data_IF_038322932131
#
_entry.id   IF_038322932131
#
_cell.length_a   1.000
_cell.length_b   1.000
_cell.length_c   1.000
_cell.angle_alpha   90.00
_cell.angle_beta   90.00
_cell.angle_gamma   90.00
#
_symmetry.space_group_name_H-M   'P 1'
#
loop_
_entity.id
_entity.type
_entity.pdbx_description
1 polymer ?
#
# COMPACT_ATOMS: atom_id res chain seq x y z
N UNK A 1 4.08 -39.32 22.52
CA UNK A 1 4.19 -38.01 23.02
C UNK A 1 5.32 -37.83 22.94
N UNK A 2 5.59 -37.52 21.43
CA UNK A 2 6.73 -36.38 20.87
C UNK A 2 6.73 -34.81 20.75
N UNK A 3 5.38 -34.75 20.84
CA UNK A 3 4.95 -33.22 19.90
C UNK A 3 5.27 -31.85 20.89
N UNK A 4 5.37 -32.14 22.15
CA UNK A 4 5.57 -31.33 22.74
C UNK A 4 6.97 -30.74 23.10
N UNK A 5 7.35 -31.80 23.03
CA UNK A 5 9.31 -31.16 22.93
C UNK A 5 9.51 -30.42 21.59
N UNK A 6 9.25 -30.66 20.08
CA UNK A 6 9.51 -30.16 19.09
C UNK A 6 8.90 -28.43 19.23
N UNK A 7 7.68 -27.94 20.22
CA UNK A 7 7.41 -26.82 20.10
C UNK A 7 8.29 -26.08 21.09
N UNK A 8 9.03 -25.99 22.17
CA UNK A 8 9.93 -25.94 23.25
C UNK A 8 11.18 -25.52 21.87
N UNK A 9 11.54 -26.41 21.59
CA UNK A 9 12.71 -26.43 20.41
C UNK A 9 12.92 -25.78 19.43
N UNK A 10 11.57 -25.42 19.04
CA UNK A 10 11.08 -24.55 18.05
C UNK A 10 10.99 -23.08 18.74
N UNK A 11 10.43 -22.87 20.17
CA UNK A 11 11.12 -21.49 20.45
C UNK A 11 12.34 -20.70 21.24
N UNK A 12 13.13 -22.27 20.86
CA UNK A 12 14.65 -22.30 21.14
C UNK A 12 15.24 -21.70 19.75
N UNK A 13 15.13 -22.54 18.82
CA UNK A 13 15.24 -22.66 17.07
C UNK A 13 15.42 -21.51 16.42
N UNK A 14 14.05 -21.00 16.71
CA UNK A 14 13.56 -19.37 16.32
C UNK A 14 14.42 -18.50 17.45
N UNK A 15 15.59 -18.41 17.23
CA UNK A 15 16.12 -17.11 17.75
C UNK A 15 15.78 -15.61 17.18
N UNK A 16 14.41 -15.18 17.07
CA UNK A 16 13.95 -14.22 16.80
C UNK A 16 15.10 -12.84 16.86
N UNK A 17 15.00 -12.27 15.68
CA UNK A 17 15.96 -11.34 15.51
C UNK A 17 15.10 -10.18 15.94
N UNK A 18 15.40 -9.49 16.28
CA UNK A 18 14.62 -7.86 17.32
C UNK A 18 13.72 -7.42 16.37
N UNK A 19 13.58 -7.43 15.15
CA UNK A 19 12.63 -7.20 13.65
C UNK A 19 11.59 -7.93 14.34
N UNK A 20 11.44 -9.33 14.82
CA UNK A 20 10.42 -10.34 15.07
C UNK A 20 9.62 -9.56 16.38
N UNK A 21 10.20 -9.41 17.30
CA UNK A 21 9.36 -8.11 18.67
C UNK A 21 8.66 -7.23 17.40
N UNK A 22 8.93 -6.34 16.87
CA UNK A 22 8.37 -5.60 15.91
C UNK A 22 6.98 -6.04 15.50
N UNK A 23 7.18 -7.31 14.75
CA UNK A 23 6.52 -7.64 14.45
C UNK A 23 5.11 -9.18 14.87
N UNK A 24 5.18 -9.22 16.53
CA UNK A 24 4.73 -9.79 17.22
C UNK A 24 2.98 -9.41 17.01
N UNK A 25 2.74 -7.98 16.21
CA UNK A 25 1.61 -8.39 15.34
C UNK A 25 0.92 -9.36 14.22
N UNK A 26 2.21 -9.67 13.90
CA UNK A 26 2.08 -10.80 12.69
C UNK A 26 1.76 -11.92 13.90
N UNK A 27 0.73 -12.85 13.81
CA UNK A 27 0.59 -14.12 14.62
C UNK A 27 1.34 -15.04 13.94
N UNK A 28 2.17 -15.99 14.58
CA UNK A 28 3.54 -17.09 14.13
C UNK A 28 3.22 -17.79 13.01
N UNK A 29 1.75 -18.28 13.14
CA UNK A 29 1.08 -19.47 12.22
C UNK A 29 0.96 -18.87 10.92
N UNK A 30 0.59 -17.73 10.85
CA UNK A 30 0.64 -16.51 9.52
C UNK A 30 1.84 -16.71 8.52
N UNK A 31 3.00 -16.20 9.57
CA UNK A 31 4.74 -16.76 9.11
C UNK A 31 4.67 -17.79 8.82
N UNK A 32 4.22 -18.97 9.50
CA UNK A 32 4.44 -20.33 8.93
C UNK A 32 4.02 -20.81 8.02
N UNK A 33 2.26 -20.51 8.03
CA UNK A 33 1.84 -20.74 6.69
C UNK A 33 2.41 -19.93 5.06
N UNK A 34 2.97 -18.61 5.22
CA UNK A 34 3.54 -17.66 4.08
C UNK A 34 4.73 -18.56 3.86
N UNK A 35 5.55 -19.16 4.86
CA UNK A 35 6.77 -19.86 3.94
C UNK A 35 6.84 -21.46 3.98
N UNK A 36 5.57 -21.47 4.08
CA UNK A 36 5.32 -22.88 3.20
C UNK A 36 5.01 -23.01 1.86
N UNK A 37 4.20 -21.57 0.94
CA UNK A 37 4.01 -21.25 -0.30
C UNK A 37 6.09 -20.53 -1.14
N UNK A 38 7.03 -21.09 -0.08
CA UNK A 38 8.47 -20.91 -0.84
C UNK A 38 8.45 -22.11 -1.24
N UNK A 39 9.29 -22.15 -2.52
CA UNK A 39 9.09 -23.19 -3.53
C UNK A 39 10.51 -24.27 -2.82
N UNK A 40 11.22 -24.35 -2.15
CA UNK A 40 12.54 -24.07 -1.28
C UNK A 40 12.66 -24.07 0.52
N UNK A 41 11.32 -24.62 0.48
CA UNK A 41 11.70 -24.65 2.18
C UNK A 41 12.17 -26.39 2.11
N UNK A 42 13.58 -26.05 2.75
CA UNK A 42 14.61 -27.29 2.81
C UNK A 42 15.07 -27.61 4.12
N UNK A 43 15.03 -28.65 4.54
CA UNK A 43 14.91 -29.13 5.84
C UNK A 43 16.53 -29.00 6.23
N UNK A 44 17.80 -28.50 5.32
CA UNK A 44 18.87 -28.39 5.48
C UNK A 44 18.80 -26.44 6.25
N UNK A 45 19.82 -26.55 7.44
CA UNK A 45 20.45 -25.55 8.40
C UNK A 45 20.83 -24.68 7.01
N UNK A 46 20.94 -23.86 6.93
CA UNK A 46 21.64 -22.58 5.80
C UNK A 46 21.75 -21.72 7.10
N UNK A 47 22.79 -21.00 6.47
CA UNK A 47 23.26 -19.78 7.26
C UNK A 47 22.39 -18.69 7.18
N UNK A 48 21.44 -18.55 6.06
CA UNK A 48 20.13 -17.46 6.17
C UNK A 48 18.88 -18.51 6.07
N UNK A 49 18.32 -18.73 6.85
CA UNK A 49 16.95 -19.02 6.85
C UNK A 49 16.12 -18.54 6.47
N UNK A 50 15.06 -18.74 5.63
CA UNK A 50 13.48 -18.09 5.08
C UNK A 50 13.08 -17.71 6.06
N UNK A 51 12.85 -17.66 7.28
CA UNK A 51 12.02 -16.88 8.43
C UNK A 51 13.31 -15.21 8.58
N UNK A 52 14.42 -15.86 8.50
CA UNK A 52 15.08 -14.48 8.85
C UNK A 52 15.21 -13.62 7.70
N UNK A 53 15.47 -14.27 6.48
CA UNK A 53 15.67 -13.63 5.31
C UNK A 53 13.84 -12.69 4.90
N UNK A 54 12.72 -13.35 5.61
CA UNK A 54 11.22 -12.29 5.36
C UNK A 54 11.89 -10.85 6.33
N UNK A 55 12.23 -11.22 7.56
CA UNK A 55 12.76 -9.95 7.96
C UNK A 55 13.88 -9.39 7.29
N UNK A 56 14.81 -9.06 7.24
CA UNK A 56 16.01 -8.76 6.32
C UNK A 56 14.86 -8.01 5.09
N UNK A 57 13.96 -8.56 3.96
CA UNK A 57 13.27 -8.30 3.40
C UNK A 57 12.27 -6.81 3.61
N UNK A 58 11.91 -6.93 5.26
CA UNK A 58 11.15 -5.83 6.17
C UNK A 58 12.23 -4.75 6.53
N UNK A 59 13.47 -5.28 6.89
CA UNK A 59 14.51 -4.07 7.12
C UNK A 59 14.97 -3.51 6.23
N UNK A 60 14.97 -4.06 4.85
CA UNK A 60 15.70 -3.09 3.46
C UNK A 60 14.72 -2.06 3.51
N UNK A 61 13.35 -2.24 3.97
CA UNK A 61 12.09 -1.33 3.47
C UNK A 61 12.54 -0.07 4.26
N UNK A 62 12.82 -0.23 5.78
CA UNK A 62 13.21 0.90 6.87
C UNK A 62 14.61 1.12 6.81
N UNK A 63 15.70 0.66 6.51
CA UNK A 63 16.64 1.02 6.15
C UNK A 63 17.43 0.97 4.62
N UNK A 64 16.82 2.05 3.71
CA UNK A 64 16.43 2.35 2.55
C UNK A 64 18.16 2.73 2.08
N UNK A 65 18.55 3.73 3.10
CA UNK A 65 19.95 4.00 2.74
C UNK A 65 21.26 3.28 2.57
N UNK A 66 21.32 1.87 3.39
CA UNK A 66 21.68 1.18 3.89
C UNK A 66 22.51 0.04 2.83
N UNK A 67 23.21 -0.35 2.26
CA UNK A 67 23.35 -1.69 1.99
C UNK A 67 22.78 -3.02 2.77
N UNK A 68 22.19 -3.72 1.65
CA UNK A 68 21.80 -4.90 2.18
C UNK A 68 22.20 -5.83 3.04
N UNK A 69 23.79 -6.02 3.48
CA UNK A 69 24.53 -6.70 4.76
C UNK A 69 24.87 -5.89 5.81
N UNK A 70 24.80 -4.47 5.73
CA UNK A 70 24.64 -3.75 6.54
C UNK A 70 23.04 -3.43 7.30
N UNK A 71 21.89 -3.76 6.80
CA UNK A 71 20.82 -3.99 7.44
C UNK A 71 20.49 -5.53 8.02
N UNK A 72 21.00 -6.17 7.26
CA UNK A 72 20.89 -7.63 8.12
C UNK A 72 22.02 -7.62 9.58
N UNK A 73 23.10 -7.10 9.33
CA UNK A 73 24.19 -6.93 10.53
C UNK A 73 23.31 -5.48 11.85
N UNK A 74 22.58 -4.85 11.34
CA UNK A 74 21.85 -3.52 12.34
C UNK A 74 20.42 -4.47 13.35
N UNK A 75 20.27 -5.27 12.02
CA UNK A 75 18.90 -6.01 12.83
C UNK A 75 19.31 -7.53 13.68
N UNK A 76 20.85 -7.64 13.96
CA UNK A 76 21.38 -9.08 14.17
C UNK A 76 20.65 -10.40 13.62
N UNK A 77 20.56 -9.73 12.33
CA UNK A 77 19.75 -11.61 11.46
C UNK A 77 21.69 -12.00 11.26
N UNK A 78 21.10 -13.18 11.19
CA UNK A 78 22.03 -14.42 11.42
C UNK A 78 23.18 -14.31 12.63
N UNK A 79 23.21 -13.22 13.69
CA UNK A 79 24.14 -13.53 14.70
C UNK A 79 24.14 -14.62 15.71
N UNK A 80 23.38 -15.73 15.49
CA UNK A 80 23.74 -16.64 16.57
C UNK A 80 24.39 -18.55 16.12
N UNK A 81 25.81 -18.92 16.61
CA UNK A 81 26.14 -19.79 16.88
C UNK A 81 26.87 -20.60 15.36
N UNK A 82 26.89 -19.25 14.45
CA UNK A 82 27.68 -20.71 13.38
C UNK A 82 28.79 -19.56 11.98
N UNK A 83 28.76 -18.40 13.06
CA UNK A 83 29.99 -17.37 11.59
C UNK A 83 30.27 -16.11 12.83
N UNK A 84 31.14 -17.00 13.37
CA UNK A 84 32.47 -15.50 13.55
C UNK A 84 32.06 -14.74 12.90
N UNK A 85 31.80 -12.99 13.12
CA UNK A 85 31.87 -11.63 12.17
C UNK A 85 31.88 -12.13 11.03
N UNK A 86 31.94 -13.00 9.96
CA UNK A 86 32.31 -13.23 8.46
C UNK A 86 31.37 -13.07 8.06
N UNK A 87 31.35 -11.36 7.82
CA UNK A 87 30.01 -11.23 6.49
C UNK A 87 29.56 -11.74 5.81
N UNK A 88 27.95 -11.98 5.66
CA UNK A 88 27.21 -12.50 4.91
C UNK A 88 27.71 -12.02 3.02
N UNK A 89 28.28 -13.21 2.73
CA UNK A 89 28.25 -12.55 1.00
C UNK A 89 27.11 -11.95 0.72
N UNK A 90 27.65 -11.16 -0.70
CA UNK A 90 26.36 -10.47 -1.08
C UNK A 90 25.38 -11.03 -2.44
N UNK A 91 26.44 -12.20 -2.88
CA UNK A 91 25.58 -13.27 -3.49
C UNK A 91 24.60 -14.22 -2.47
N UNK A 92 25.20 -14.62 -1.06
CA UNK A 92 24.53 -15.23 -0.12
C UNK A 92 23.86 -14.58 0.31
N UNK A 93 22.99 -13.57 0.28
CA UNK A 93 21.48 -12.28 0.48
C UNK A 93 21.15 -12.76 -0.62
N UNK A 94 21.57 -12.77 -1.77
CA UNK A 94 20.66 -12.41 -2.86
C UNK A 94 20.20 -13.74 -3.28
N UNK A 95 21.12 -15.10 -2.90
CA UNK A 95 20.09 -15.93 -3.61
C UNK A 95 19.70 -16.48 -2.18
N UNK A 96 19.59 -16.11 -0.60
CA UNK A 96 18.44 -16.10 -0.20
C UNK A 96 17.19 -15.71 -0.31
N UNK A 97 17.22 -14.45 -0.76
CA UNK A 97 16.17 -14.09 -1.20
C UNK A 97 15.54 -14.44 -2.18
N UNK A 98 16.09 -14.85 -3.29
CA UNK A 98 16.13 -15.76 -4.50
C UNK A 98 14.87 -17.11 -3.92
N UNK A 99 15.37 -17.68 -3.11
CA UNK A 99 15.00 -19.02 -2.35
C UNK A 99 13.45 -18.91 -1.98
N UNK A 100 13.48 -17.70 -0.88
CA UNK A 100 12.13 -17.30 -0.33
C UNK A 100 11.39 -16.88 -1.39
N UNK A 101 11.33 -16.41 -2.21
CA UNK A 101 10.53 -15.75 -3.30
C UNK A 101 9.83 -14.96 -3.08
N UNK A 102 8.83 -14.50 -3.86
CA UNK A 102 8.03 -13.50 -3.78
C UNK A 102 6.77 -13.66 -2.88
N UNK A 103 5.82 -15.22 -3.10
CA UNK A 103 5.04 -15.31 -2.13
C UNK A 103 4.66 -15.38 -0.77
N UNK A 104 5.32 -15.77 0.13
CA UNK A 104 5.98 -15.65 1.24
C UNK A 104 5.20 -14.28 1.36
N UNK A 105 5.82 -13.22 1.18
CA UNK A 105 5.72 -11.91 1.65
C UNK A 105 4.91 -11.08 0.86
N UNK A 106 4.17 -11.53 -0.32
CA UNK A 106 2.94 -11.08 -0.80
C UNK A 106 1.85 -11.97 0.00
N UNK A 107 1.25 -12.86 0.16
CA UNK A 107 1.11 -13.46 1.03
C UNK A 107 0.64 -13.34 2.33
N UNK A 108 2.00 -12.84 3.34
CA UNK A 108 1.49 -11.96 4.20
C UNK A 108 1.52 -10.70 4.49
N UNK A 109 1.29 -9.58 3.32
CA UNK A 109 0.87 -8.58 2.92
C UNK A 109 -0.54 -8.53 2.76
N UNK A 110 -0.78 -9.16 2.09
CA UNK A 110 -2.82 -9.73 1.63
C UNK A 110 -3.45 -9.79 2.83
N UNK A 111 -3.15 -10.82 4.01
CA UNK A 111 -3.65 -11.44 5.07
C UNK A 111 -3.59 -10.43 5.81
N UNK A 112 -2.23 -9.90 6.13
CA UNK A 112 -2.37 -8.40 7.39
C UNK A 112 -3.09 -7.04 7.06
N UNK A 113 -2.91 -7.02 5.65
CA UNK A 113 -3.78 -5.96 4.63
C UNK A 113 -5.27 -6.35 5.50
N UNK A 114 -5.97 -7.35 4.97
CA UNK A 114 -7.40 -7.63 5.15
C UNK A 114 -7.75 -7.68 6.52
N UNK A 115 -6.81 -8.07 7.35
CA UNK A 115 -7.21 -8.08 8.85
C UNK A 115 -6.95 -6.77 9.08
N UNK A 116 -6.11 -6.10 9.54
CA UNK A 116 -6.01 -5.08 10.44
C UNK A 116 -6.80 -4.04 9.25
N UNK A 117 -6.99 -3.86 7.91
CA UNK A 117 -8.04 -3.05 7.23
C UNK A 117 -9.59 -3.29 7.74
N UNK A 118 -9.89 -3.96 8.26
CA UNK A 118 -10.89 -4.84 9.05
C UNK A 118 -11.23 -4.45 10.80
N UNK A 119 -9.87 -3.65 11.58
CA UNK A 119 -9.52 -2.88 12.98
C UNK A 119 -10.53 -2.09 13.07
N UNK A 120 -11.08 -1.15 14.03
CA UNK A 120 -12.13 -0.47 13.89
C UNK A 120 -11.04 0.60 15.16
N UNK A 121 -11.43 2.17 14.66
CA UNK A 121 -10.63 2.91 15.66
C UNK A 121 -11.57 4.20 15.66
N UNK A 122 -11.58 4.87 16.45
CA UNK A 122 -11.85 6.33 16.58
C UNK A 122 -12.08 7.24 15.32
N UNK A 123 -13.84 7.89 15.25
CA UNK A 123 -13.75 7.86 14.32
C UNK A 123 -13.53 7.31 12.84
N UNK A 124 -13.48 6.24 12.73
CA UNK A 124 -12.96 5.22 11.32
C UNK A 124 -14.14 5.23 10.13
N UNK A 125 -15.24 5.75 10.64
CA UNK A 125 -16.76 5.48 9.72
C UNK A 125 -16.68 6.82 9.30
N UNK A 126 -17.64 6.94 8.27
CA UNK A 126 -18.12 8.55 7.63
C UNK A 126 -19.62 7.86 7.37
N UNK A 127 -20.84 8.34 8.23
CA UNK A 127 -22.03 8.15 8.85
C UNK A 127 -22.44 6.65 8.71
N UNK A 128 -21.51 5.80 9.04
CA UNK A 128 -21.71 4.16 9.36
C UNK A 128 -21.11 3.90 8.07
N UNK A 129 -20.17 4.14 7.35
CA UNK A 129 -19.71 3.77 6.26
C UNK A 129 -17.88 3.88 6.25
N UNK A 130 -17.39 2.80 6.14
CA UNK A 130 -15.67 2.74 5.63
C UNK A 130 -15.45 3.12 4.69
N UNK A 131 -14.62 4.19 4.97
CA UNK A 131 -14.10 5.19 3.91
C UNK A 131 -13.04 4.31 2.89
N UNK A 132 -13.10 3.96 2.14
CA UNK A 132 -12.05 3.19 1.39
C UNK A 132 -11.22 3.87 0.06
N UNK A 133 -10.17 4.11 -0.58
CA UNK A 133 -9.88 4.47 -1.83
C UNK A 133 -9.31 3.78 -2.45
N UNK A 134 -8.82 3.89 -3.57
CA UNK A 134 -8.56 3.22 -5.24
C UNK A 134 -7.56 3.97 -5.82
N UNK A 135 -6.22 4.01 -5.92
CA UNK A 135 -5.43 5.21 -6.55
C UNK A 135 -4.58 4.06 -7.41
N UNK A 136 -3.18 4.52 -7.86
CA UNK A 136 -2.22 3.86 -8.90
C UNK A 136 -1.31 4.58 -8.27
N UNK A 137 -0.03 4.12 -8.70
CA UNK A 137 1.46 4.14 -8.42
C UNK A 137 2.67 3.95 -9.28
N UNK A 138 3.28 4.50 -9.92
CA UNK A 138 4.02 3.71 -10.50
C UNK A 138 5.68 4.19 -9.80
N UNK A 139 6.41 3.04 -9.47
CA UNK A 139 7.80 2.62 -9.30
C UNK A 139 8.42 2.17 -10.37
N UNK A 140 10.12 2.78 -10.37
CA UNK A 140 11.17 2.77 -11.22
C UNK A 140 11.71 1.34 -10.79
N UNK A 141 12.51 1.25 -11.70
CA UNK A 141 13.17 -0.41 -11.03
C UNK A 141 14.85 0.12 -11.81
N UNK A 142 15.93 -0.78 -11.32
CA UNK A 142 16.83 -1.25 -12.52
C UNK A 142 17.12 -0.81 -13.64
N UNK A 143 17.96 -0.15 -14.57
CA UNK A 143 17.72 -0.37 -15.78
C UNK A 143 18.93 -1.43 -16.53
N UNK A 144 18.37 -2.21 -16.69
CA UNK A 144 18.81 -3.41 -17.48
C UNK A 144 17.88 -4.38 -18.67
N UNK A 145 18.37 -5.33 -19.31
CA UNK A 145 17.55 -5.58 -20.59
C UNK A 145 16.19 -6.38 -19.60
N UNK A 146 16.61 -7.26 -18.88
CA UNK A 146 15.28 -8.17 -18.18
C UNK A 146 14.67 -7.42 -17.72
N UNK A 147 14.49 -6.40 -16.89
CA UNK A 147 13.77 -5.41 -16.68
C UNK A 147 12.94 -4.58 -17.18
N UNK A 148 13.30 -4.06 -18.17
CA UNK A 148 13.41 -3.85 -19.72
C UNK A 148 12.03 -4.46 -20.43
N UNK A 149 12.31 -5.60 -20.75
CA UNK A 149 11.62 -6.58 -21.34
C UNK A 149 10.61 -7.11 -20.40
N UNK A 150 10.16 -7.09 -19.14
CA UNK A 150 9.28 -8.24 -18.45
C UNK A 150 8.79 -6.43 -17.94
N UNK A 151 8.89 -5.42 -17.22
CA UNK A 151 7.79 -3.74 -17.13
C UNK A 151 7.59 -3.35 -17.96
N UNK A 152 8.09 -2.98 -18.90
CA UNK A 152 8.61 -1.99 -20.15
C UNK A 152 8.61 -0.96 -19.33
N UNK A 153 8.95 0.24 -20.09
CA UNK A 153 8.67 1.84 -19.94
C UNK A 153 7.49 2.46 -20.39
N UNK A 154 7.52 3.57 -19.87
CA UNK A 154 6.71 4.71 -20.84
C UNK A 154 7.26 5.67 -21.91
N UNK A 155 6.32 5.82 -23.01
CA UNK A 155 6.81 6.54 -24.18
C UNK A 155 6.69 8.26 -23.62
N UNK A 156 7.93 8.88 -23.85
CA UNK A 156 7.50 10.19 -23.71
C UNK A 156 6.80 10.80 -24.81
N UNK A 157 6.05 12.03 -24.68
CA UNK A 157 5.33 12.64 -25.86
C UNK A 157 5.95 13.13 -27.01
N UNK A 158 7.49 12.24 -27.15
CA UNK A 158 8.12 12.64 -28.34
C UNK A 158 8.33 11.40 -28.79
N UNK A 159 7.96 9.86 -28.62
CA UNK A 159 8.28 8.47 -28.72
C UNK A 159 9.80 8.42 -28.06
N UNK A 160 10.01 8.32 -27.42
CA UNK A 160 11.31 8.48 -26.27
C UNK A 160 10.87 7.51 -25.54
N UNK A 161 11.51 6.36 -25.19
CA UNK A 161 11.55 5.73 -23.99
C UNK A 161 11.71 6.68 -23.15
N UNK A 162 11.26 6.30 -21.78
CA UNK A 162 11.65 6.61 -20.73
C UNK A 162 12.98 6.16 -20.45
N UNK A 163 13.82 6.27 -19.67
CA UNK A 163 15.20 6.09 -19.39
C UNK A 163 15.22 4.82 -18.45
N UNK A 164 14.02 4.41 -17.74
CA UNK A 164 13.78 3.58 -16.98
C UNK A 164 12.76 2.46 -16.85
N UNK A 165 12.87 1.38 -16.46
CA UNK A 165 11.50 0.17 -16.70
C UNK A 165 10.97 0.50 -15.57
N UNK A 166 9.71 0.38 -15.40
CA UNK A 166 8.40 0.77 -14.46
C UNK A 166 7.66 -0.24 -14.07
N UNK A 167 7.67 0.01 -12.59
CA UNK A 167 6.18 -0.79 -12.76
C UNK A 167 4.75 -0.29 -11.97
N UNK A 168 4.12 -0.63 -12.34
CA UNK A 168 2.28 -0.10 -11.84
C UNK A 168 2.38 -0.73 -11.02
N UNK A 169 1.88 0.02 -9.45
CA UNK A 169 0.74 -0.42 -8.05
C UNK A 169 -0.17 -0.29 -8.19
N UNK A 170 -1.28 -0.97 -7.96
CA UNK A 170 -2.86 -0.12 -7.86
C UNK A 170 -3.14 -0.43 -6.12
N UNK A 171 -3.34 0.06 -5.15
CA UNK A 171 -3.74 -0.30 -4.20
C UNK A 171 -5.14 0.54 -3.88
N UNK A 172 -5.84 -0.56 -2.94
CA UNK A 172 -7.00 -0.25 -1.89
C UNK A 172 -6.53 0.16 -0.50
N UNK A 173 -6.93 1.05 -0.35
CA UNK A 173 -6.53 1.80 1.35
C UNK A 173 -7.80 2.33 2.42
N UNK A 174 -7.98 1.59 3.40
CA UNK A 174 -8.91 2.14 3.91
C UNK A 174 -8.40 3.66 4.34
N UNK A 175 -9.05 4.79 4.58
CA UNK A 175 -8.45 5.82 4.47
C UNK A 175 -8.03 6.89 5.19
N UNK A 176 -8.67 6.03 6.87
CA UNK A 176 -8.75 6.43 8.03
C UNK A 176 -7.83 6.12 9.04
N UNK A 177 -7.63 4.75 8.18
CA UNK A 177 -6.34 4.56 9.52
C UNK A 177 -4.87 4.02 8.02
N UNK A 178 -5.15 4.73 6.70
CA UNK A 178 -3.67 4.44 6.18
C UNK A 178 -3.45 3.16 5.83
N UNK A 179 -4.11 2.04 6.35
CA UNK A 179 -3.89 0.55 5.96
C UNK A 179 -3.99 0.38 4.43
N UNK A 180 -3.07 -0.27 4.00
CA UNK A 180 -3.33 -0.63 2.40
C UNK A 180 -3.36 -2.04 2.65
N UNK A 181 -5.32 -2.42 2.59
CA UNK A 181 -5.83 -3.19 2.29
C UNK A 181 -5.39 -3.95 1.19
N UNK A 182 -5.49 -3.88 0.15
CA UNK A 182 -5.29 -5.13 -0.73
C UNK A 182 -4.41 -4.31 -2.09
N UNK A 183 -3.50 -5.18 -2.53
CA UNK A 183 -2.87 -4.34 -3.46
C UNK A 183 -2.63 -5.04 -5.27
N UNK A 184 -2.61 -4.48 -6.23
CA UNK A 184 -1.88 -5.16 -7.44
C UNK A 184 -0.82 -4.30 -7.86
N UNK A 185 0.36 -5.42 -8.11
CA UNK A 185 1.82 -5.39 -9.16
C UNK A 185 1.51 -5.72 -10.80
N UNK A 186 1.76 -4.59 -11.08
CA UNK A 186 2.17 -5.38 -12.67
C UNK A 186 3.14 -4.68 -13.23
N UNK A 187 3.18 -5.14 -14.53
CA UNK A 187 4.08 -3.94 -15.68
C UNK A 187 3.20 -3.04 -15.99
N UNK A 188 4.38 -1.75 -16.03
CA UNK A 188 3.28 -0.53 -17.03
C UNK A 188 2.53 -0.60 -17.91
N UNK A 189 2.82 -1.44 -18.73
CA UNK A 189 1.43 -1.26 -19.82
C UNK A 189 0.22 -2.35 -19.48
N UNK A 190 -0.04 -2.69 -18.17
CA UNK A 190 -1.48 -3.09 -17.81
C UNK A 190 -2.11 -1.89 -17.20
N UNK A 191 -2.99 -1.72 -17.69
CA UNK A 191 -3.91 -0.53 -17.32
C UNK A 191 -4.42 -0.64 -15.32
N UNK A 192 -4.98 0.31 -14.85
CA UNK A 192 -5.38 0.60 -13.51
C UNK A 192 -6.27 -0.09 -13.61
N UNK A 193 -7.50 -0.15 -14.70
CA UNK A 193 -8.98 -0.19 -14.36
C UNK A 193 -8.93 -1.92 -14.26
N UNK A 194 -8.13 -3.11 -15.07
CA UNK A 194 -8.63 -4.38 -14.58
C UNK A 194 -7.52 -4.38 -13.55
N UNK A 195 -6.61 -3.75 -12.60
CA UNK A 195 -6.08 -4.33 -11.76
C UNK A 195 -6.57 -3.93 -10.45
N UNK A 196 -7.83 -2.95 -10.23
CA UNK A 196 -8.80 -2.33 -9.34
C UNK A 196 -10.22 -3.36 -9.34
N UNK A 197 -10.54 -4.03 -10.64
CA UNK A 197 -11.49 -4.73 -10.51
C UNK A 197 -10.91 -6.37 -9.47
N UNK A 198 -9.73 -6.63 -9.39
CA UNK A 198 -9.72 -7.64 -8.23
C UNK A 198 -9.91 -7.51 -6.67
N UNK A 199 -10.01 -5.93 -6.48
CA UNK A 199 -10.27 -6.05 -5.01
C UNK A 199 -11.79 -5.80 -4.53
N UNK A 200 -12.55 -6.34 -5.46
CA UNK A 200 -14.08 -6.68 -5.38
C UNK A 200 -14.14 -7.49 -4.11
N UNK A 201 -13.43 -8.39 -3.77
CA UNK A 201 -13.34 -9.44 -3.13
C UNK A 201 -13.20 -8.57 -1.74
N UNK A 202 -12.05 -7.67 -2.03
CA UNK A 202 -11.71 -6.75 -0.50
C UNK A 202 -12.09 -5.77 0.01
N UNK A 203 -12.93 -5.16 -0.85
CA UNK A 203 -13.77 -4.08 -0.52
C UNK A 203 -14.58 -4.64 0.53
N UNK A 204 -14.70 -4.03 1.82
CA UNK A 204 -15.30 -4.65 3.10
C UNK A 204 -17.09 -4.07 2.72
N UNK A 205 -18.20 -4.51 3.03
CA UNK A 205 -19.34 -4.52 3.17
C UNK A 205 -19.30 -3.38 3.67
N UNK A 206 -20.60 -2.33 4.01
CA UNK A 206 -20.90 -1.35 4.72
C UNK A 206 -19.66 0.03 4.35
N UNK A 207 -19.22 -0.51 3.01
CA UNK A 207 -18.45 1.04 2.68
C UNK A 207 -18.43 1.72 1.58
N UNK A 208 -17.97 3.08 1.53
CA UNK A 208 -17.71 3.99 0.28
C UNK A 208 -16.26 4.48 0.07
N UNK A 209 -16.11 3.51 -1.66
CA UNK A 209 -14.77 3.41 -1.69
C UNK A 209 -14.72 4.49 -3.19
N UNK A 210 -13.78 5.42 -2.85
CA UNK A 210 -13.27 6.78 -3.32
C UNK A 210 -12.45 6.45 -4.40
N UNK A 211 -12.84 6.72 -5.69
CA UNK A 211 -11.58 6.96 -7.27
C UNK A 211 -11.26 8.18 -7.11
N UNK A 212 -10.45 7.93 -8.46
CA UNK A 212 -9.56 9.38 -8.86
C UNK A 212 -10.05 8.83 -10.53
N UNK A 213 -10.74 9.62 -11.36
CA UNK A 213 -11.33 9.89 -12.91
C UNK A 213 -10.57 9.27 -13.69
N UNK A 214 -9.73 8.46 -13.34
CA UNK A 214 -8.78 7.16 -14.52
C UNK A 214 -9.71 6.33 -14.43
N UNK A 215 -10.48 5.67 -12.67
CA UNK A 215 -11.23 4.78 -12.51
C UNK A 215 -12.40 4.34 -13.48
N UNK A 216 -12.97 5.44 -14.18
CA UNK A 216 -14.29 5.19 -14.65
C UNK A 216 -14.43 4.15 -15.15
N UNK A 217 -15.52 3.39 -14.87
CA UNK A 217 -15.48 2.17 -15.78
C UNK A 217 -17.04 1.57 -14.86
N UNK A 218 -17.81 1.66 -16.21
CA UNK A 218 -19.31 0.81 -15.77
C UNK A 218 -19.42 -0.75 -15.11
N UNK A 219 -18.72 -1.35 -15.39
CA UNK A 219 -18.28 -2.77 -15.13
C UNK A 219 -18.03 -2.47 -13.70
N UNK A 220 -17.17 -1.99 -13.57
CA UNK A 220 -16.73 -1.80 -12.19
C UNK A 220 -17.37 -1.28 -11.07
N UNK A 221 -18.04 0.00 -11.35
CA UNK A 221 -18.85 0.54 -10.42
C UNK A 221 -19.97 -0.12 -10.23
N UNK A 222 -20.72 -0.56 -10.71
CA UNK A 222 -22.20 -1.92 -10.76
C UNK A 222 -21.45 -3.51 -10.69
N UNK A 223 -20.40 -3.55 -10.29
CA UNK A 223 -20.05 -4.66 -9.91
C UNK A 223 -20.05 -4.41 -8.53
N UNK A 224 -19.40 -3.26 -7.92
CA UNK A 224 -19.13 -2.84 -6.34
C UNK A 224 -20.85 -3.03 -5.88
N UNK A 225 -21.82 -2.74 -6.87
CA UNK A 225 -23.24 -2.81 -6.03
C UNK A 225 -24.06 -4.20 -6.18
N UNK A 226 -23.00 -4.88 -6.34
CA UNK A 226 -23.98 -6.72 -6.42
C UNK A 226 -24.09 -7.47 -5.58
N UNK A 227 -25.13 -7.78 -5.12
CA UNK A 227 -26.23 -8.47 -4.14
C UNK A 227 -26.43 -7.31 -3.16
N UNK A 228 -26.76 -8.22 -1.54
CA UNK A 228 -27.47 -7.60 -0.56
C UNK A 228 -25.71 -6.62 0.57
N UNK A 229 -24.94 -6.22 -0.14
CA UNK A 229 -24.11 -5.24 0.47
C UNK A 229 -23.88 -4.48 0.26
N UNK A 230 -23.69 -3.66 1.21
CA UNK A 230 -23.89 -1.87 0.64
C UNK A 230 -22.63 -1.33 0.72
N UNK A 231 -22.33 -1.73 -0.70
CA UNK A 231 -20.39 -1.17 -1.03
C UNK A 231 -20.85 -0.24 -1.72
N UNK A 232 -20.91 0.91 -1.93
CA UNK A 232 -20.99 2.40 -2.42
C UNK A 232 -19.43 3.09 -2.93
N UNK A 233 -19.93 3.79 -4.44
CA UNK A 233 -18.65 3.98 -4.79
C UNK A 233 -18.78 5.95 -4.92
N UNK A 234 -17.73 6.69 -5.22
CA UNK A 234 -17.60 7.92 -5.30
C UNK A 234 -16.54 8.32 -5.92
N UNK A 235 -16.82 9.28 -7.44
CA UNK A 235 -16.00 9.08 -8.60
C UNK A 235 -15.94 10.56 -9.94
N UNK A 236 -15.24 11.30 -9.85
CA UNK A 236 -15.52 12.37 -10.57
C UNK A 236 -16.18 12.34 -12.01
N UNK A 237 -17.28 12.93 -11.95
CA UNK A 237 -17.85 12.89 -13.39
C UNK A 237 -17.02 12.75 -14.71
N UNK A 238 -16.91 12.06 -15.58
CA UNK A 238 -15.66 12.00 -16.69
C UNK A 238 -16.28 13.24 -17.67
N UNK A 239 -15.65 14.19 -18.54
CA UNK A 239 -16.82 15.23 -19.65
C UNK A 239 -16.92 14.39 -20.52
N UNK A 240 -17.81 14.71 -21.20
CA UNK A 240 -18.27 13.98 -22.51
C UNK A 240 -19.31 12.59 -21.67
N UNK A 241 -20.12 12.65 -20.92
CA UNK A 241 -21.10 11.89 -20.64
C UNK A 241 -21.90 12.46 -21.05
N UNK A 242 -22.94 11.11 -21.97
CA UNK A 242 -24.06 11.69 -22.30
C UNK A 242 -24.93 10.96 -21.49
N UNK A 243 -25.81 12.03 -21.21
CA UNK A 243 -26.27 11.60 -19.61
C UNK A 243 -28.44 12.08 -19.65
N UNK A 244 -28.94 11.07 -19.17
CA UNK A 244 -30.78 11.87 -19.24
C UNK A 244 -30.65 11.94 -17.64
N UNK A 245 -31.12 13.47 -17.14
CA UNK A 245 -31.35 13.42 -15.45
C UNK A 245 -32.92 12.73 -15.82
N UNK A 246 -32.97 11.68 -14.89
CA UNK A 246 -34.36 11.24 -14.08
C UNK A 246 -35.42 11.73 -13.49
N UNK A 247 -34.25 12.45 -12.10
CA UNK A 247 -34.91 12.98 -11.31
C UNK A 247 -34.29 14.12 -10.63
N UNK A 248 -34.35 15.33 -10.08
CA UNK A 248 -33.64 16.31 -9.23
C UNK A 248 -33.96 16.30 -7.68
N UNK A 249 -33.18 16.40 -7.30
CA UNK A 249 -33.34 15.88 -6.07
C UNK A 249 -32.94 17.89 -5.59
N UNK A 250 -32.44 18.24 -6.27
CA UNK A 250 -31.85 20.14 -5.47
C UNK A 250 -31.44 20.66 -6.50
N UNK A 251 -30.36 21.56 -6.24
CA UNK A 251 -29.29 22.29 -7.15
C UNK A 251 -28.59 21.68 -7.30
N UNK A 252 -28.04 21.41 -8.45
CA UNK A 252 -26.87 20.36 -8.34
C UNK A 252 -26.85 19.00 -7.97
N UNK A 253 -28.26 18.80 -7.63
CA UNK A 253 -27.64 17.05 -6.77
C UNK A 253 -29.22 16.30 -7.74
N UNK A 254 -28.84 15.58 -8.84
CA UNK A 254 -29.85 14.79 -9.88
C UNK A 254 -29.52 13.12 -9.87
N UNK A 255 -30.45 12.67 -10.40
CA UNK A 255 -30.38 11.13 -10.32
C UNK A 255 -30.40 10.97 -11.78
N UNK A 256 -29.07 10.64 -12.69
CA UNK A 256 -28.71 10.46 -13.89
C UNK A 256 -28.96 9.05 -14.37
N UNK A 257 -29.37 8.96 -15.62
CA UNK A 257 -29.14 7.44 -16.65
C UNK A 257 -28.19 7.89 -17.14
N UNK A 258 -27.50 6.94 -17.79
CA UNK A 258 -26.01 6.29 -18.91
C UNK A 258 -26.15 5.45 -19.73
N UNK A 259 -25.72 5.33 -20.55
CA UNK A 259 -25.24 3.97 -21.67
C UNK A 259 -24.21 2.77 -21.14
N UNK A 260 -24.21 1.87 -21.30
CA UNK A 260 -23.37 1.25 -20.76
C UNK A 260 -22.55 1.25 -22.86
N UNK A 261 -21.53 1.20 -22.75
CA UNK A 261 -20.36 1.54 -24.06
C UNK A 261 -20.82 0.06 -24.48
N UNK A 262 -21.13 -0.09 -25.85
CA UNK A 262 -20.55 -1.08 -26.83
C UNK A 262 -19.73 -2.59 -26.24
N UNK A 263 -18.00 -1.77 -25.41
CA UNK A 263 -17.51 -2.47 -25.56
C UNK A 263 -16.87 -3.15 -24.03
N UNK A 264 -17.76 -2.92 -22.94
CA UNK A 264 -18.20 -3.20 -21.96
C UNK A 264 -18.79 -4.01 -21.73
N UNK A 265 -20.05 -4.27 -22.87
CA UNK A 265 -21.05 -4.81 -22.81
C UNK A 265 -20.22 -6.49 -23.17
N UNK A 266 -19.49 -6.03 -24.68
CA UNK A 266 -18.70 -6.56 -25.35
C UNK A 266 -17.98 -7.90 -24.71
N UNK A 267 -17.11 -7.10 -23.69
CA UNK A 267 -16.64 -7.49 -22.78
C UNK A 267 -17.20 -8.60 -21.35
N UNK A 268 -18.41 -8.43 -20.87
CA UNK A 268 -19.11 -8.23 -20.28
C UNK A 268 -20.44 -8.37 -20.21
N UNK A 269 -21.21 -9.43 -21.28
CA UNK A 269 -22.58 -9.49 -21.62
C UNK A 269 -23.67 -9.40 -20.51
N UNK A 270 -23.44 -9.29 -18.82
CA UNK A 270 -24.18 -9.16 -17.93
C UNK A 270 -24.55 -8.09 -17.61
N UNK A 271 -23.83 -7.10 -18.54
CA UNK A 271 -23.90 -5.90 -17.60
C UNK A 271 -24.98 -5.09 -19.04
N UNK A 272 -26.15 -3.90 -17.95
CA UNK A 272 -27.01 -3.82 -18.24
C UNK A 272 -26.69 -2.48 -19.68
N UNK A 273 -28.00 -2.68 -20.42
CA UNK A 273 -27.95 -1.09 -21.38
C UNK A 273 -27.07 0.14 -21.05
N UNK A 274 -28.43 0.30 -19.92
CA UNK A 274 -27.95 1.40 -18.84
C UNK A 274 -27.97 1.12 -17.65
N UNK A 275 -27.41 2.29 -16.60
CA UNK A 275 -27.20 2.23 -15.32
C UNK A 275 -27.60 3.80 -14.95
N UNK A 276 -27.38 3.39 -13.74
CA UNK A 276 -27.99 5.23 -12.85
C UNK A 276 -27.09 5.55 -11.99
N UNK A 277 -26.90 6.65 -12.04
CA UNK A 277 -25.69 7.11 -10.63
C UNK A 277 -26.63 8.65 -9.67
N UNK A 278 -26.23 8.94 -9.06
CA UNK A 278 -26.56 10.09 -8.69
C UNK A 278 -25.45 11.18 -8.84
N UNK A 279 -25.49 12.54 -9.43
CA UNK A 279 -24.79 13.21 -9.58
C UNK A 279 -24.67 14.49 -8.75
N UNK A 280 -23.87 14.52 -8.00
CA UNK A 280 -23.63 15.89 -7.47
C UNK A 280 -22.69 17.16 -7.67
N UNK A 281 -23.02 17.85 -7.70
CA UNK A 281 -22.43 19.33 -8.19
C UNK A 281 -22.23 20.32 -7.26
N UNK A 282 -21.14 20.80 -6.98
CA UNK A 282 -21.26 21.61 -5.94
C UNK A 282 -19.90 22.81 -6.37
N UNK A 283 -19.82 24.24 -5.51
CA UNK A 283 -18.80 25.04 -6.13
C UNK A 283 -17.58 24.49 -5.17
N UNK A 284 -16.21 25.29 -5.59
CA UNK A 284 -15.27 24.55 -5.29
C UNK A 284 -14.37 26.18 -5.67
N UNK A 285 -13.23 26.53 -5.33
CA UNK A 285 -12.36 28.14 -5.60
C UNK A 285 -12.20 28.11 -6.93
N UNK A 286 -11.78 26.97 -7.85
CA UNK A 286 -11.53 27.11 -9.40
C UNK A 286 -13.08 27.18 -10.14
N UNK A 287 -14.41 27.05 -9.79
CA UNK A 287 -15.69 26.61 -10.31
C UNK A 287 -16.18 25.55 -9.55
N UNK A 288 -17.35 24.57 -10.48
CA UNK A 288 -17.74 23.86 -9.90
C UNK A 288 -17.23 22.83 -10.38
N UNK A 289 -17.09 21.42 -9.34
CA UNK A 289 -17.03 19.99 -9.52
C UNK A 289 -17.79 19.57 -9.08
N UNK A 290 -17.83 18.45 -10.07
CA UNK A 290 -19.25 17.23 -10.14
C UNK A 290 -18.47 15.76 -9.85
N UNK A 291 -19.17 14.93 -9.29
CA UNK A 291 -18.90 13.56 -8.82
C UNK A 291 -20.10 12.86 -9.22
N UNK A 292 -20.25 11.81 -9.70
CA UNK A 292 -20.88 10.47 -9.41
C UNK A 292 -20.81 9.38 -8.10
N UNK A 293 -22.22 8.92 -7.53
CA UNK A 293 -22.32 8.06 -6.78
C UNK A 293 -23.52 7.39 -6.89
N UNK A 294 -23.28 6.23 -5.89
CA UNK A 294 -24.05 5.38 -5.62
C UNK A 294 -24.54 5.55 -4.27
N UNK A 295 -24.53 6.66 -3.66
CA UNK A 295 -25.06 6.60 -2.39
C UNK A 295 -26.49 7.37 -2.57
N UNK A 296 -27.43 6.46 -1.66
CA UNK A 296 -29.01 7.07 -2.17
C UNK A 296 -29.10 8.37 -1.46
N UNK A 297 -29.68 9.18 -1.83
CA UNK A 297 -30.19 10.48 -1.40
C UNK A 297 -30.85 10.70 -0.16
N UNK A 298 -31.49 9.84 0.09
CA UNK A 298 -32.19 9.66 1.41
C UNK A 298 -31.91 9.41 2.75
N UNK A 299 -30.46 8.72 2.21
CA UNK A 299 -29.74 8.61 3.68
C UNK A 299 -28.25 10.04 3.86
N UNK A 300 -28.08 10.35 2.52
CA UNK A 300 -26.81 11.01 2.87
C UNK A 300 -26.71 12.84 1.86
N UNK A 301 -26.55 13.45 2.38
CA UNK A 301 -26.25 15.02 1.48
C UNK A 301 -25.34 15.15 1.12
N UNK A 302 -26.36 15.73 -0.35
CA UNK A 302 -24.80 16.40 -1.44
C UNK A 302 -23.92 17.04 -0.58
N UNK A 303 -24.02 17.53 0.56
CA UNK A 303 -22.88 18.52 1.25
C UNK A 303 -22.24 18.13 1.79
N UNK A 304 -22.50 16.62 2.73
CA UNK A 304 -21.55 15.77 3.12
C UNK A 304 -20.60 14.62 2.36
N UNK A 305 -21.83 14.34 0.95
CA UNK A 305 -20.84 13.81 -0.60
C UNK A 305 -19.93 14.68 -0.86
N UNK A 306 -19.54 15.83 -0.90
CA UNK A 306 -18.73 16.53 -1.23
C UNK A 306 -17.54 17.16 -0.46
N UNK A 307 -17.72 16.61 1.11
CA UNK A 307 -16.98 16.89 2.11
C UNK A 307 -16.08 15.36 2.12
N UNK A 308 -16.69 14.24 1.56
CA UNK A 308 -16.35 13.03 1.69
C UNK A 308 -15.04 13.42 0.29
N UNK A 309 -15.31 13.31 -0.86
CA UNK A 309 -14.05 13.57 -2.08
C UNK A 309 -13.49 13.87 -1.36
N UNK A 310 -13.34 15.03 -0.84
CA UNK A 310 -12.04 15.36 -0.30
C UNK A 310 -10.77 14.93 0.16
N UNK A 311 -11.52 13.58 0.96
CA UNK A 311 -10.47 12.42 1.67
C UNK A 311 -9.77 11.50 0.38
N UNK A 312 -10.14 11.23 -0.71
CA UNK A 312 -9.77 10.36 -1.50
C UNK A 312 -8.04 11.13 -1.75
N UNK A 313 -7.81 12.60 -1.29
CA UNK A 313 -6.15 12.79 -1.49
C UNK A 313 -5.37 11.89 -0.11
N UNK A 314 -6.09 10.87 0.70
CA UNK A 314 -5.62 10.93 1.90
C UNK A 314 -4.60 9.43 0.96
N UNK A 315 -4.72 8.45 0.10
CA UNK A 315 -4.40 7.94 -0.29
C UNK A 315 -3.58 8.35 -1.22
N UNK A 316 -3.29 9.25 -1.78
CA UNK A 316 -1.98 9.81 -2.24
C UNK A 316 -1.09 10.32 -1.19
N UNK A 317 -1.25 10.35 -0.58
CA UNK A 317 -0.36 10.60 1.31
C UNK A 317 -0.18 9.42 1.43
N UNK A 318 -0.81 8.29 1.30
CA UNK A 318 0.27 7.08 1.34
C UNK A 318 1.35 7.03 0.75
N UNK A 319 0.44 6.94 -0.99
CA UNK A 319 2.04 6.86 -1.35
C UNK A 319 2.99 7.77 -1.68
N UNK A 320 2.50 8.97 -1.03
CA UNK A 320 4.25 9.63 -0.71
C UNK A 320 4.72 9.61 0.58
N UNK A 321 4.26 8.95 1.16
CA UNK A 321 4.54 8.52 2.90
C UNK A 321 5.99 7.23 2.44
N UNK A 322 5.60 6.19 1.46
CA UNK A 322 6.35 5.34 0.83
C UNK A 322 7.30 5.82 0.18
N UNK A 323 6.93 6.68 -0.86
CA UNK A 323 8.36 7.02 -1.95
C UNK A 323 8.95 8.18 -1.09
N UNK A 324 8.30 9.15 -0.16
CA UNK A 324 9.23 9.45 0.46
C UNK A 324 10.02 9.46 1.34
N UNK A 325 9.28 8.97 2.63
CA UNK A 325 9.87 8.65 4.03
C UNK A 325 10.25 7.21 3.79
N UNK A 326 9.90 6.60 3.56
CA UNK A 326 10.32 4.93 3.71
C UNK A 326 11.69 5.10 2.53
N UNK A 327 11.36 5.53 1.01
CA UNK A 327 12.09 4.99 -0.44
C UNK A 327 13.27 6.39 0.08
N UNK A 328 13.07 7.29 0.72
CA UNK A 328 13.90 9.10 0.95
C UNK A 328 13.90 9.06 -0.14
N UNK A 329 13.27 9.16 -1.14
CA UNK A 329 13.28 10.27 -2.53
C UNK A 329 13.60 9.48 -3.59
N UNK A 330 14.14 8.03 -2.83
CA UNK A 330 15.24 7.23 -3.84
C UNK A 330 14.16 6.56 -4.82
N UNK A 331 14.05 7.15 -5.87
CA UNK A 331 12.83 6.84 -6.50
C UNK A 331 12.60 5.69 -7.11
N UNK A 332 13.67 4.84 -7.78
CA UNK A 332 13.99 3.51 -8.13
C UNK A 332 14.58 2.44 -7.24
N UNK A 333 13.71 1.29 -6.98
CA UNK A 333 14.03 0.07 -6.46
C UNK A 333 15.23 -0.19 -6.85
N UNK A 334 16.11 -1.03 -5.53
CA UNK A 334 17.70 -1.63 -5.51
C UNK A 334 17.40 -2.49 -6.25
N UNK A 335 16.22 -3.75 -6.50
CA UNK A 335 16.45 -4.95 -6.79
C UNK A 335 16.58 -4.86 -8.67
N UNK A 336 17.71 -6.14 -8.94
CA UNK A 336 18.06 -6.28 -10.27
C UNK A 336 17.35 -7.32 -11.01
N UNK A 337 16.69 -7.89 -10.22
CA UNK A 337 16.64 -9.59 -10.98
C UNK A 337 14.91 -9.33 -10.60
N UNK A 338 13.57 -9.43 -12.00
CA UNK A 338 12.25 -9.38 -11.68
C UNK A 338 11.62 -9.81 -10.55
N UNK A 339 12.04 -11.32 -9.94
CA UNK A 339 11.02 -11.64 -8.59
C UNK A 339 11.99 -10.79 -7.31
N UNK A 340 12.49 -10.29 -7.59
CA UNK A 340 13.26 -9.76 -6.21
C UNK A 340 12.85 -8.35 -6.47
N UNK A 341 12.63 -7.42 -7.65
CA UNK A 341 11.46 -6.17 -7.54
C UNK A 341 10.36 -6.50 -6.58
N UNK A 342 9.68 -7.50 -7.52
CA UNK A 342 7.97 -7.78 -6.76
C UNK A 342 8.71 -8.16 -5.20
N UNK A 343 8.96 -8.65 -4.75
CA UNK A 343 9.70 -9.31 -3.18
C UNK A 343 9.73 -8.10 -2.52
N UNK A 344 10.58 -6.48 -2.95
CA UNK A 344 10.96 -5.54 -2.28
C UNK A 344 9.80 -4.81 -2.59
N UNK A 345 8.61 -4.86 -3.26
CA UNK A 345 8.17 -4.07 -3.37
C UNK A 345 6.82 -4.16 -2.36
N UNK A 346 6.44 -5.85 -2.21
CA UNK A 346 5.44 -6.23 -1.08
C UNK A 346 6.28 -6.44 0.11
N UNK A 347 7.65 -6.36 0.17
CA UNK A 347 8.23 -6.09 1.50
C UNK A 347 8.18 -4.54 1.88
N UNK A 348 8.39 -3.68 1.07
CA UNK A 348 7.78 -2.21 1.82
C UNK A 348 6.43 -2.19 1.33
N UNK A 349 5.58 -3.20 1.10
CA UNK A 349 3.88 -2.26 1.71
C UNK A 349 3.60 -3.46 2.73
N UNK A 350 4.03 -4.46 3.22
CA UNK A 350 4.00 -5.03 4.14
C UNK A 350 4.46 -4.13 5.75
N UNK A 351 5.90 -3.51 5.37
CA UNK A 351 6.60 -2.46 6.12
C UNK A 351 5.66 -1.41 6.89
N UNK A 352 5.57 -0.87 5.37
CA UNK A 352 4.14 0.29 5.72
C UNK A 352 3.41 0.07 6.40
N UNK A 353 2.64 -0.94 6.01
CA UNK A 353 1.18 -1.53 7.01
C UNK A 353 1.62 -1.94 8.10
N UNK A 354 2.60 -2.49 8.46
CA UNK A 354 3.46 -2.90 9.84
C UNK A 354 3.70 -1.33 10.94
N UNK A 355 4.25 -0.32 10.54
CA UNK A 355 4.49 1.30 10.82
C UNK A 355 3.04 1.65 11.44
N UNK A 356 1.94 1.36 10.21
CA UNK A 356 1.00 2.30 10.03
C UNK A 356 -0.23 1.17 11.15
N UNK A 357 0.35 0.48 11.50
CA UNK A 357 -0.81 -0.40 12.66
C UNK A 357 -0.33 -0.03 13.86
N UNK A 358 0.93 0.06 14.10
CA UNK A 358 1.68 0.47 15.28
C UNK A 358 1.61 1.54 15.46
N UNK A 359 1.54 2.57 14.62
CA UNK A 359 0.89 4.52 14.90
C UNK A 359 -0.81 3.99 15.30
N UNK A 360 -1.88 3.56 14.80
CA UNK A 360 -2.67 3.63 14.88
C UNK A 360 -3.22 2.93 16.11
N UNK A 361 -2.56 1.87 16.99
CA UNK A 361 -2.50 1.62 17.79
C UNK A 361 -2.06 2.36 19.28
N UNK A 362 -1.10 3.31 18.92
CA UNK A 362 -0.34 4.20 19.58
C UNK A 362 -1.25 5.49 19.50
N UNK A 363 -1.74 5.68 18.50
CA UNK A 363 -3.26 6.72 18.28
C UNK A 363 -4.43 6.37 19.35
N UNK A 364 -4.90 5.45 19.17
CA UNK A 364 -5.92 4.85 20.38
C UNK A 364 -5.97 5.55 21.45
N UNK A 365 -4.33 5.10 22.13
CA UNK A 365 -3.59 5.07 23.76
C UNK A 365 -4.07 6.42 23.93
N UNK A 366 -3.93 7.40 22.93
CA UNK A 366 -3.72 8.77 23.58
C UNK A 366 -5.46 9.18 22.87
N UNK A 367 -6.15 8.67 22.29
CA UNK A 367 -7.78 9.17 21.80
C UNK A 367 -7.20 10.40 20.89
N UNK A 368 -6.33 9.17 19.90
CA UNK A 368 -6.23 10.40 18.60
C UNK A 368 -6.94 9.36 17.64
N UNK A 369 -7.01 10.50 16.27
CA UNK A 369 -7.40 9.52 14.99
C UNK A 369 -5.92 8.82 14.22
N UNK A 370 -5.78 7.61 13.83
CA UNK A 370 -4.97 7.53 13.42
C UNK A 370 -3.97 8.05 11.76
N UNK A 371 -4.89 9.00 11.30
CA UNK A 371 -4.41 9.98 10.75
C UNK A 371 -3.88 11.05 10.58
N UNK A 372 -4.03 11.57 12.76
CA UNK A 372 -3.36 12.79 13.19
C UNK A 372 -1.76 12.38 13.46
N UNK A 373 -1.08 11.23 12.96
CA UNK A 373 0.13 10.44 13.00
C UNK A 373 0.99 11.46 12.08
N UNK A 374 2.13 11.71 12.27
CA UNK A 374 3.36 11.86 11.61
C UNK A 374 4.26 10.94 10.94
N UNK A 375 3.84 10.56 9.68
CA UNK A 375 4.48 9.49 9.37
C UNK A 375 6.15 9.05 9.28
N UNK A 376 6.47 9.97 8.70
CA UNK A 376 7.50 9.94 8.20
C UNK A 376 8.76 10.18 9.98
N UNK A 377 8.19 10.93 10.91
CA UNK A 377 8.88 10.68 12.23
C UNK A 377 8.59 9.92 12.87
N UNK A 378 7.50 8.98 12.82
CA UNK A 378 7.42 7.60 13.42
C UNK A 378 8.15 6.82 12.30
N UNK A 379 8.00 7.02 11.68
CA UNK A 379 9.29 5.85 10.66
C UNK A 379 10.78 5.75 11.04
N UNK A 380 10.93 7.02 10.95
CA UNK A 380 12.22 7.35 11.48
C UNK A 380 12.23 6.69 13.05
N UNK A 381 11.39 7.13 14.25
CA UNK A 381 11.95 6.78 15.34
C UNK A 381 12.00 5.02 15.35
N UNK A 382 10.82 4.24 14.91
CA UNK A 382 10.82 3.02 14.93
C UNK A 382 12.04 2.17 14.23
N UNK A 383 12.63 2.75 13.38
CA UNK A 383 13.65 2.08 12.56
C UNK A 383 15.09 2.54 14.01
N UNK A 384 14.89 3.61 14.30
CA UNK A 384 15.79 3.75 15.38
C UNK A 384 15.76 2.92 17.28
N UNK A 385 14.46 2.85 17.21
CA UNK A 385 14.30 1.49 18.02
C UNK A 385 14.59 0.13 18.15
N UNK A 386 14.17 -0.16 16.73
CA UNK A 386 14.57 -1.60 16.24
C UNK A 386 16.02 -2.25 16.24
N UNK A 387 16.97 -0.57 15.86
CA UNK A 387 18.31 -0.88 16.37
C UNK A 387 18.83 -1.06 17.69
N UNK A 388 18.26 -0.53 18.29
CA UNK A 388 18.47 -0.07 19.89
C UNK A 388 18.10 -1.45 20.51
N UNK A 389 16.69 -1.84 20.02
CA UNK A 389 16.68 -3.46 20.77
C UNK A 389 17.00 -4.81 19.86
N UNK A 390 17.85 -4.59 18.90
CA UNK A 390 19.07 -5.48 18.08
C UNK A 390 20.13 -5.30 19.01
N UNK A 391 20.68 -4.35 19.40
CA UNK A 391 21.52 -4.52 20.39
C UNK A 391 21.65 -4.73 21.52
N UNK A 392 20.52 -4.84 22.07
CA UNK A 392 20.56 -4.95 23.75
C UNK A 392 19.55 -6.27 23.46
N UNK A 393 20.11 -7.39 24.25
CA UNK A 393 19.75 -8.68 24.47
C UNK A 393 19.03 -8.74 26.11
N UNK A 394 18.02 -9.18 26.71
CA UNK A 394 17.36 -10.34 26.49
C UNK A 394 15.84 -10.32 26.10
N UNK A 395 15.16 -11.19 25.36
CA UNK A 395 13.70 -11.76 25.14
C UNK A 395 12.75 -11.68 26.40
N UNK A 396 13.21 -11.41 27.78
CA UNK A 396 11.94 -11.38 28.56
C UNK A 396 11.92 -9.81 28.95
N UNK A 397 12.10 -8.50 28.11
CA UNK A 397 11.88 -7.72 28.11
C UNK A 397 10.57 -7.31 26.78
N UNK A 398 10.60 -7.91 26.15
CA UNK A 398 10.03 -7.71 24.78
C UNK A 398 8.50 -6.63 25.40
N UNK A 399 7.51 -7.19 25.80
CA UNK A 399 6.55 -6.38 25.88
C UNK A 399 6.20 -4.97 26.26
N UNK A 400 7.55 -5.28 27.54
CA UNK A 400 7.66 -3.20 27.82
C UNK A 400 8.72 -2.52 27.11
N UNK A 401 8.80 -3.18 26.03
CA UNK A 401 9.71 -2.49 24.93
C UNK A 401 8.88 -1.84 23.62
N UNK A 402 7.72 -2.80 23.78
CA UNK A 402 7.01 -2.59 22.79
C UNK A 402 5.90 -1.28 23.03
N UNK A 403 5.52 -1.71 24.55
CA UNK A 403 5.01 -0.29 24.89
C UNK A 403 5.71 0.89 25.26
N UNK A 404 6.48 1.20 25.25
CA UNK A 404 7.92 1.80 25.45
C UNK A 404 7.88 2.58 23.81
N UNK A 405 8.09 2.25 23.03
CA UNK A 405 7.69 2.36 21.52
C UNK A 405 6.66 3.18 21.74
N UNK A 406 5.47 2.77 21.50
CA UNK A 406 4.41 3.10 21.98
C UNK A 406 3.64 4.57 22.60
N UNK A 407 4.31 4.32 23.52
CA UNK A 407 4.32 5.62 23.79
C UNK A 407 5.01 6.72 23.12
N UNK A 408 6.58 6.43 23.15
CA UNK A 408 7.58 7.51 22.57
C UNK A 408 6.36 8.08 20.81
N UNK A 409 5.66 6.80 20.12
CA UNK A 409 5.00 7.10 18.92
C UNK A 409 4.15 8.25 19.49
N UNK A 410 3.11 8.16 20.13
CA UNK A 410 1.96 8.95 20.70
C UNK A 410 2.71 10.81 21.15
N UNK A 411 4.08 10.91 21.27
CA UNK A 411 4.70 11.79 21.12
C UNK A 411 4.59 12.63 20.00
N UNK A 412 4.68 12.17 18.84
CA UNK A 412 4.61 11.97 17.46
C UNK A 412 3.65 12.87 16.89
N UNK A 413 2.60 12.96 17.64
CA UNK A 413 0.97 13.70 16.99
C UNK A 413 1.14 14.57 15.85
N UNK A 414 0.64 15.24 14.63
CA UNK A 414 0.42 16.20 14.25
C UNK A 414 -0.64 17.20 15.44
N UNK A 415 0.10 18.67 15.59
CA UNK A 415 -0.51 19.66 15.84
C UNK A 415 -1.55 19.66 15.13
N UNK A 416 -2.82 19.90 15.40
CA UNK A 416 -4.07 20.33 14.40
C UNK A 416 -3.49 21.62 13.17
N UNK A 417 -2.85 21.64 12.48
CA UNK A 417 -2.43 22.50 11.56
C UNK A 417 -3.80 22.91 10.59
N UNK A 418 -4.31 23.97 10.52
CA UNK A 418 -4.85 24.74 9.98
C UNK A 418 -4.11 24.46 8.25
N UNK A 419 -5.12 23.68 7.40
CA UNK A 419 -4.73 24.02 6.35
C UNK A 419 -4.03 25.40 5.73
N UNK A 420 -3.03 25.57 4.90
CA UNK A 420 -2.83 26.87 4.72
C UNK A 420 -3.95 27.35 3.21
N UNK A 421 -4.80 28.36 3.52
CA UNK A 421 -5.57 28.78 2.73
C UNK A 421 -5.37 29.58 1.24
N UNK A 422 -3.64 29.97 1.63
CA UNK A 422 -2.64 30.34 0.40
C UNK A 422 -2.76 29.40 -0.88
N UNK A 423 -2.75 29.48 -2.02
CA UNK A 423 -2.64 28.80 -3.41
C UNK A 423 -1.36 28.70 -3.24
N UNK A 424 -0.81 27.21 -3.66
CA UNK A 424 0.39 27.06 -4.07
C UNK A 424 0.53 27.60 -5.45
N UNK A 425 1.98 28.18 -5.89
CA UNK A 425 2.79 27.65 -7.21
C UNK A 425 2.81 25.71 -7.35
N UNK A 426 2.51 25.34 -8.56
CA UNK A 426 2.83 24.23 -8.22
C UNK A 426 4.41 24.25 -8.96
N UNK A 427 5.11 24.02 -7.93
CA UNK A 427 6.59 24.07 -8.31
C UNK A 427 6.67 22.62 -9.62
N UNK A 428 7.35 22.51 -10.88
CA UNK A 428 7.56 21.44 -11.79
C UNK A 428 8.11 20.84 -11.53
N UNK A 429 8.27 18.83 -11.25
CA UNK A 429 8.49 18.58 -10.62
C UNK A 429 10.19 18.29 -10.92
N UNK A 430 11.08 18.26 -10.11
CA UNK A 430 12.45 18.21 -10.84
C UNK A 430 12.93 17.09 -11.21
N UNK A 431 12.08 15.97 -10.85
CA UNK A 431 12.17 14.65 -11.31
C UNK A 431 11.67 14.81 -12.66
N UNK A 432 11.37 15.80 -14.00
CA UNK A 432 11.42 15.53 -15.10
C UNK A 432 12.64 15.59 -15.67
N UNK A 433 12.94 15.18 -16.10
CA UNK A 433 14.62 14.96 -16.89
C UNK A 433 14.54 16.16 -18.08
N UNK A 434 15.37 16.91 -18.12
CA UNK A 434 15.24 18.19 -19.11
C UNK A 434 15.37 16.96 -20.47
N UNK A 435 14.47 17.25 -21.74
CA UNK A 435 14.65 16.54 -22.63
C UNK A 435 16.03 16.99 -23.38
N UNK A 436 17.02 16.21 -23.32
CA UNK A 436 18.09 16.45 -24.59
C UNK A 436 17.83 16.38 -26.06
N UNK A 437 17.41 17.37 -26.36
CA UNK A 437 16.55 17.31 -28.08
C UNK A 437 17.35 17.00 -28.94
N UNK A 438 19.25 16.93 -28.56
CA UNK A 438 20.46 16.62 -29.55
C UNK A 438 21.15 15.40 -28.90
N UNK A 439 19.58 14.41 -28.34
CA UNK A 439 20.32 13.41 -27.99
C UNK A 439 19.76 11.71 -28.75
N UNK A 440 20.89 11.69 -29.58
CA UNK A 440 20.60 10.21 -30.16
C UNK A 440 19.65 9.43 -29.66
N UNK A 441 18.78 8.53 -30.79
CA UNK A 441 17.71 7.63 -30.43
C UNK A 441 18.70 6.79 -29.71
N UNK A 442 18.20 6.00 -28.23
CA UNK A 442 18.03 4.75 -27.72
C UNK A 442 17.98 3.50 -28.35
N UNK A 443 19.39 2.97 -28.65
CA UNK A 443 19.41 1.84 -29.83
C UNK A 443 19.04 1.11 -29.01
#
# INVERSE_FOLDING_TARGET
>A
MPVQYDLLDLNELFNFSNISSFTQNIPIEWVESALRLSESATIRRRRLPSDQVLWLVLGMALFRDEPVHEVARRLNICAKGLASEHLLARSGVTNARTRLGVAPVESLFRQTGKQWGQERYPEDEWQGLRVMAVDGALFRTQDNKALREHFGSGNTATQRQTPYPMLRLVALMNVRSHIMVDAQISPFRRGEIPLAEHFLNSIPNDSVTLFDKGFWSASLMLSLNQGDSERHWLIPERKGLVQTTLKRYGEGDELVQMKVSPQARKKNPTLPETWQARRVSYPVKSGIKTVMTSLPHAHYSAGAIANLYKERWEIELGFRDIKSSMQKNAITLRSKKTNLVYQELWGLLLCYNLIRREASMAAVSFNRAPSDIRFKPVCDYIAAQLIVMAASNPLSRTGRRLSELRSGVGSLFLKRRSRPTTPRTVKMSKTRYQVDRNAAPLK
#
